data_IF_957090640492
#
_entry.id   IF_957090640492
#
_cell.length_a   1.000
_cell.length_b   1.000
_cell.length_c   1.000
_cell.angle_alpha   90.00
_cell.angle_beta   90.00
_cell.angle_gamma   90.00
#
_symmetry.space_group_name_H-M   'P 1'
#
loop_
_entity.id
_entity.type
_entity.pdbx_description
1 polymer ?
#
# COMPACT_ATOMS: atom_id res chain seq x y z
N UNK A 1 -14.46 11.09 31.89
CA UNK A 1 -13.44 11.36 31.44
C UNK A 1 -12.35 10.04 31.69
N UNK A 2 -12.27 9.36 30.31
CA UNK A 2 -11.01 7.75 31.09
C UNK A 2 -10.01 8.44 31.71
N UNK A 3 -9.75 7.43 32.66
CA UNK A 3 -8.46 8.13 33.76
C UNK A 3 -7.36 7.72 32.94
N UNK A 4 -6.14 8.37 33.73
CA UNK A 4 -4.35 7.62 32.73
C UNK A 4 -4.38 6.04 32.91
N UNK A 5 -5.10 5.13 33.90
CA UNK A 5 -4.52 4.00 34.03
C UNK A 5 -5.75 3.74 32.58
N UNK A 6 -6.76 3.71 32.14
CA UNK A 6 -7.76 3.15 31.42
C UNK A 6 -6.64 4.04 30.05
N UNK A 7 -6.28 4.78 29.93
CA UNK A 7 -5.57 4.81 28.41
C UNK A 7 -4.41 4.34 28.72
N UNK A 8 -3.84 3.95 29.87
CA UNK A 8 -2.84 2.91 29.41
C UNK A 8 -3.28 1.41 29.10
N UNK A 9 -3.93 1.25 29.49
CA UNK A 9 -4.58 -0.06 29.00
C UNK A 9 -4.95 0.08 27.51
N UNK A 10 -5.66 0.83 26.95
CA UNK A 10 -6.16 1.11 25.56
C UNK A 10 -5.19 0.80 25.00
N UNK A 11 -3.93 1.86 24.95
CA UNK A 11 -2.95 2.11 24.40
C UNK A 11 -1.98 1.06 23.95
N UNK A 12 -1.89 0.11 25.41
CA UNK A 12 -1.59 -1.37 25.27
C UNK A 12 -1.79 -2.03 24.25
N UNK A 13 -3.47 -2.10 24.46
CA UNK A 13 -3.99 -3.48 23.35
C UNK A 13 -3.63 -3.02 21.91
N UNK A 14 -3.93 -1.51 22.08
CA UNK A 14 -3.23 -1.08 20.24
C UNK A 14 -2.38 -1.31 20.21
N UNK A 15 -1.59 -1.17 20.89
CA UNK A 15 0.14 -1.18 20.24
C UNK A 15 0.22 -3.20 20.09
N UNK A 16 -0.59 -4.23 20.71
CA UNK A 16 -0.65 -5.42 20.16
C UNK A 16 -1.18 -5.43 18.55
N UNK A 17 -2.43 -4.53 18.75
CA UNK A 17 -2.59 -5.12 17.17
C UNK A 17 -2.43 -4.08 16.10
N UNK A 18 -1.65 -2.82 16.66
CA UNK A 18 -0.73 -2.38 15.32
C UNK A 18 0.87 -2.74 15.14
N UNK A 19 1.04 -4.84 16.33
CA UNK A 19 2.47 -4.26 15.86
C UNK A 19 4.03 -3.66 16.36
N UNK A 20 3.47 -2.93 16.75
CA UNK A 20 4.49 -1.70 17.43
C UNK A 20 4.42 -1.39 18.87
N UNK A 21 5.79 -1.01 19.40
CA UNK A 21 6.13 -0.58 20.81
C UNK A 21 5.27 0.75 21.07
N UNK A 22 4.25 0.28 21.98
CA UNK A 22 3.59 1.72 22.42
C UNK A 22 4.63 2.17 23.76
N UNK A 23 5.24 3.46 23.58
CA UNK A 23 5.46 4.16 24.57
C UNK A 23 4.36 4.69 25.75
N UNK A 24 4.69 4.56 26.74
CA UNK A 24 3.95 4.46 28.02
C UNK A 24 4.16 5.73 28.57
N UNK A 25 5.44 6.16 28.43
CA UNK A 25 5.81 7.68 29.41
C UNK A 25 4.73 8.81 28.79
N UNK A 26 4.36 9.63 29.92
CA UNK A 26 3.88 10.77 29.68
C UNK A 26 2.81 11.47 30.59
N UNK A 27 2.53 12.23 29.99
CA UNK A 27 0.64 13.13 30.59
C UNK A 27 -0.65 12.18 30.36
N UNK A 28 -1.35 12.06 31.35
CA UNK A 28 -2.34 11.77 31.04
C UNK A 28 -3.44 12.25 29.72
N UNK A 29 -3.52 13.46 29.40
CA UNK A 29 -3.57 14.14 27.94
C UNK A 29 -2.73 12.94 26.85
N UNK A 30 -1.66 13.62 26.87
CA UNK A 30 -0.88 13.25 25.85
C UNK A 30 -1.11 11.33 25.41
N UNK A 31 -1.23 10.50 26.42
CA UNK A 31 -1.71 9.40 26.58
C UNK A 31 -3.19 9.17 25.92
N UNK A 32 -4.30 10.16 26.30
CA UNK A 32 -5.34 9.97 25.52
C UNK A 32 -5.57 10.31 24.14
N UNK A 33 -4.77 11.45 23.79
CA UNK A 33 -4.55 11.82 22.42
C UNK A 33 -3.93 10.55 21.36
N UNK A 34 -2.84 9.78 21.76
CA UNK A 34 -1.99 8.55 21.40
C UNK A 34 -3.07 7.47 20.98
N UNK A 35 -3.82 6.86 22.05
CA UNK A 35 -4.92 6.54 22.59
C UNK A 35 -6.03 6.79 20.90
N UNK A 36 -6.46 7.78 21.05
CA UNK A 36 -7.38 8.15 20.00
C UNK A 36 -7.00 8.47 18.41
N UNK A 37 -5.77 9.12 18.45
CA UNK A 37 -5.15 8.79 16.95
C UNK A 37 -4.89 7.03 16.37
N UNK A 38 -4.67 5.90 17.37
CA UNK A 38 -4.26 4.80 17.11
C UNK A 38 -5.50 4.35 17.03
N UNK A 39 -6.60 4.70 17.44
CA UNK A 39 -8.20 4.10 17.76
C UNK A 39 -8.64 4.44 16.02
N UNK A 40 -8.51 5.84 15.92
CA UNK A 40 -8.65 5.79 14.48
C UNK A 40 -7.95 5.38 13.68
N UNK A 41 -6.60 5.32 13.55
CA UNK A 41 -5.98 4.33 12.27
C UNK A 41 -6.31 3.24 12.30
N UNK A 42 -7.01 2.04 13.21
CA UNK A 42 -7.53 0.79 13.19
C UNK A 42 -8.64 0.58 12.77
N UNK A 43 -9.78 2.19 13.38
CA UNK A 43 -11.06 2.23 12.83
C UNK A 43 -11.12 2.68 11.29
N UNK A 44 -9.52 3.16 10.60
CA UNK A 44 -9.71 3.36 9.39
C UNK A 44 -8.80 2.24 8.30
N UNK A 45 -9.02 0.59 9.20
CA UNK A 45 -9.07 -0.24 8.65
C UNK A 45 -10.29 -0.32 7.22
N UNK A 46 -9.25 -0.64 6.13
CA UNK A 46 -9.99 -0.40 5.29
C UNK A 46 -11.10 -1.60 4.86
N UNK A 47 -12.33 -0.89 5.59
CA UNK A 47 -13.95 -1.81 5.40
C UNK A 47 -14.49 -1.42 4.35
N UNK A 48 -14.50 -1.30 3.32
CA UNK A 48 -14.87 -0.90 2.12
C UNK A 48 -14.05 -2.45 1.22
N UNK A 49 -13.61 -3.24 1.76
CA UNK A 49 -13.52 -4.66 1.27
C UNK A 49 -13.28 -5.72 1.86
N UNK A 50 -14.74 -6.32 2.04
CA UNK A 50 -15.62 -7.80 2.34
C UNK A 50 -14.64 -8.61 2.94
N UNK A 51 -14.98 -8.67 4.54
CA UNK A 51 -15.30 -10.44 4.82
C UNK A 51 -14.67 -11.57 4.53
N UNK A 52 -13.29 -12.21 4.96
CA UNK A 52 -13.42 -13.26 5.21
C UNK A 52 -12.49 -13.47 6.64
N UNK A 53 -12.78 -13.41 7.66
CA UNK A 53 -12.81 -14.34 9.09
C UNK A 53 -12.70 -15.91 8.83
N UNK A 54 -11.74 -16.24 8.77
CA UNK A 54 -11.53 -17.82 9.79
C UNK A 54 -9.51 -18.52 9.57
N UNK A 55 -9.58 -18.40 10.62
CA UNK A 55 -8.43 -18.92 11.79
C UNK A 55 -6.93 -18.79 10.84
N UNK A 56 -5.98 -18.49 11.75
CA UNK A 56 -5.43 -19.12 12.94
C UNK A 56 -4.41 -20.52 12.89
N UNK A 57 -2.90 -20.02 12.86
CA UNK A 57 -2.21 -20.93 12.88
C UNK A 57 -1.48 -21.62 11.99
N UNK A 58 -0.93 -21.72 11.41
CA UNK A 58 0.42 -23.00 11.34
C UNK A 58 0.20 -24.39 10.58
N UNK A 59 1.07 -24.05 8.99
CA UNK A 59 1.28 -25.41 8.74
C UNK A 59 2.43 -24.66 7.61
N UNK A 60 3.40 -25.06 7.82
CA UNK A 60 4.66 -25.67 7.23
C UNK A 60 4.37 -26.73 5.96
N UNK A 61 3.94 -25.94 5.04
CA UNK A 61 4.08 -27.45 3.75
C UNK A 61 4.85 -26.51 2.48
N UNK A 62 5.85 -27.03 2.52
CA UNK A 62 6.63 -27.31 0.82
C UNK A 62 5.52 -27.28 -0.16
N UNK A 63 5.97 -26.96 -1.68
CA UNK A 63 5.88 -27.36 -3.19
C UNK A 63 4.20 -27.79 -3.15
N UNK A 64 3.52 -26.50 -3.70
CA UNK A 64 2.95 -27.38 -4.96
C UNK A 64 2.85 -25.98 -5.95
N UNK A 65 4.09 -25.78 -7.31
CA UNK A 65 4.21 -24.39 -7.68
C UNK A 65 3.18 -24.54 -8.79
N UNK A 66 1.82 -23.34 -8.50
CA UNK A 66 1.84 -22.45 -9.14
C UNK A 66 2.66 -21.18 -9.41
N UNK A 67 3.98 -21.70 -10.24
CA UNK A 67 4.58 -21.28 -10.84
C UNK A 67 3.78 -19.98 -11.80
N UNK A 68 3.27 -19.08 -10.86
CA UNK A 68 2.49 -17.37 -11.24
C UNK A 68 3.72 -17.17 -12.28
N UNK A 69 4.09 -17.67 -13.49
CA UNK A 69 4.26 -16.98 -14.79
C UNK A 69 3.41 -16.55 -15.19
N UNK A 70 3.26 -15.52 -14.64
CA UNK A 70 2.68 -13.80 -15.41
C UNK A 70 4.37 -13.08 -15.67
N UNK A 71 4.64 -14.46 -16.60
CA UNK A 71 5.37 -13.81 -18.13
C UNK A 71 4.28 -13.32 -18.89
N UNK A 72 3.25 -12.75 -18.71
CA UNK A 72 3.14 -12.39 -19.79
C UNK A 72 3.54 -10.82 -19.99
N UNK A 73 4.64 -10.90 -20.41
CA UNK A 73 5.08 -9.45 -21.17
C UNK A 73 3.93 -9.42 -22.32
N UNK A 74 3.07 -8.12 -22.05
CA UNK A 74 2.25 -8.33 -23.39
C UNK A 74 3.83 -8.04 -24.46
N UNK A 75 3.47 -8.76 -25.12
CA UNK A 75 4.76 -8.63 -26.21
C UNK A 75 4.80 -7.17 -26.75
N UNK A 76 3.21 -6.60 -26.89
CA UNK A 76 3.24 -4.82 -26.92
C UNK A 76 3.36 -4.20 -24.99
N UNK A 77 4.30 -3.76 -25.22
CA UNK A 77 4.83 -2.53 -23.95
C UNK A 77 5.19 -1.55 -24.67
N UNK A 78 4.25 -0.29 -24.44
CA UNK A 78 5.01 1.17 -25.18
C UNK A 78 6.04 1.73 -24.09
N UNK A 79 6.85 2.55 -24.49
CA UNK A 79 7.27 3.77 -23.67
C UNK A 79 6.03 4.62 -24.03
N UNK A 80 6.09 5.28 -22.34
CA UNK A 80 5.57 6.97 -22.71
C UNK A 80 6.04 7.72 -21.11
N UNK A 81 6.22 8.97 -21.54
CA UNK A 81 6.75 9.81 -21.06
C UNK A 81 5.41 10.49 -20.24
N UNK A 82 5.49 10.85 -19.31
CA UNK A 82 4.28 11.00 -18.37
C UNK A 82 4.57 12.78 -18.57
N UNK A 83 3.29 13.36 -18.65
CA UNK A 83 3.35 14.49 -18.25
C UNK A 83 2.83 15.32 -17.08
N UNK A 84 2.71 14.82 -15.96
CA UNK A 84 2.37 14.85 -14.25
C UNK A 84 3.01 13.64 -13.72
N UNK A 85 2.74 14.01 -12.44
CA UNK A 85 3.18 13.20 -11.55
C UNK A 85 1.48 11.85 -11.45
N UNK A 86 1.75 10.93 -11.72
CA UNK A 86 0.99 9.21 -12.06
C UNK A 86 1.46 8.25 -10.99
N UNK A 87 0.17 7.89 -10.74
CA UNK A 87 0.71 6.66 -10.37
C UNK A 87 0.34 5.74 -11.09
N UNK A 88 0.83 4.67 -11.77
CA UNK A 88 1.10 3.72 -12.77
C UNK A 88 1.50 2.32 -12.19
N UNK A 89 1.45 1.15 -12.94
CA UNK A 89 2.11 0.33 -12.73
C UNK A 89 2.69 -0.26 -14.47
N UNK A 90 4.21 0.44 -14.26
CA UNK A 90 4.86 -0.10 -15.22
C UNK A 90 6.82 -0.51 -14.70
N UNK A 91 7.41 -0.47 -15.97
CA UNK A 91 8.76 -1.06 -15.78
C UNK A 91 9.72 0.53 -16.10
N UNK A 92 10.28 1.12 -15.56
CA UNK A 92 11.74 2.16 -16.04
C UNK A 92 12.55 1.33 -16.85
N UNK A 93 12.68 2.10 -18.52
CA UNK A 93 13.07 1.43 -20.00
C UNK A 93 14.89 1.11 -19.03
N UNK A 94 15.06 2.06 -18.53
CA UNK A 94 16.56 1.98 -18.24
C UNK A 94 17.10 0.99 -17.09
N UNK A 95 16.46 0.76 -16.39
CA UNK A 95 16.97 -0.12 -15.26
C UNK A 95 15.98 -1.42 -15.06
N UNK A 96 14.64 -1.33 -15.75
CA UNK A 96 13.78 -2.72 -15.65
C UNK A 96 13.51 -2.72 -14.52
N UNK A 97 13.22 -1.95 -13.27
CA UNK A 97 12.69 -1.87 -12.07
C UNK A 97 10.72 -1.69 -12.43
N UNK A 98 10.28 -1.87 -11.29
CA UNK A 98 8.72 -1.47 -11.25
C UNK A 98 8.91 -0.28 -10.83
N UNK A 99 7.92 0.66 -11.50
CA UNK A 99 7.74 1.85 -11.20
C UNK A 99 6.20 2.16 -10.60
N UNK A 100 5.82 2.41 -9.55
CA UNK A 100 4.60 2.46 -9.26
C UNK A 100 3.95 4.01 -9.41
N UNK A 101 5.12 5.41 -9.17
CA UNK A 101 4.91 6.31 -9.04
C UNK A 101 5.81 6.81 -10.12
N UNK A 102 5.42 7.31 -11.25
CA UNK A 102 6.15 8.20 -12.46
C UNK A 102 6.00 9.65 -11.73
N UNK A 103 6.88 10.39 -11.67
CA UNK A 103 7.00 11.81 -11.54
C UNK A 103 7.25 12.39 -13.10
N UNK A 104 6.73 13.79 -13.40
CA UNK A 104 6.52 14.19 -14.53
C UNK A 104 8.20 14.53 -15.64
N UNK A 105 7.71 13.79 -16.87
CA UNK A 105 9.15 13.55 -17.46
C UNK A 105 9.89 12.01 -17.67
N UNK A 106 9.30 11.46 -16.61
CA UNK A 106 10.29 9.68 -16.81
C UNK A 106 9.35 9.05 -17.59
N UNK A 107 9.99 8.13 -18.00
CA UNK A 107 9.75 7.30 -19.14
C UNK A 107 9.36 6.06 -18.34
N UNK A 108 8.32 5.59 -19.07
CA UNK A 108 7.78 4.51 -18.35
C UNK A 108 7.53 3.29 -18.61
N UNK A 109 7.45 2.15 -19.37
CA UNK A 109 7.06 0.76 -19.99
C UNK A 109 5.35 0.61 -19.77
N UNK A 110 4.42 0.35 -20.36
CA UNK A 110 2.85 0.03 -19.91
C UNK A 110 2.60 -0.49 -21.14
N UNK A 111 1.73 -1.32 -20.49
CA UNK A 111 1.29 -1.77 -22.04
C UNK A 111 0.28 -1.36 -22.84
N UNK A 112 0.25 -1.32 -23.86
CA UNK A 112 -0.41 -0.86 -24.93
C UNK A 112 -1.52 -0.16 -25.03
N UNK A 113 -2.75 -0.75 -24.35
CA UNK A 113 -4.06 -0.31 -23.87
C UNK A 113 -4.00 1.03 -22.84
N UNK A 114 -2.73 0.45 -21.85
CA UNK A 114 -2.79 1.37 -20.83
C UNK A 114 -2.14 2.72 -21.77
N UNK A 115 -1.16 2.94 -22.16
CA UNK A 115 -0.49 3.70 -22.78
C UNK A 115 -1.31 4.47 -23.60
N UNK A 116 -2.39 4.02 -24.44
CA UNK A 116 -3.43 4.73 -25.43
C UNK A 116 -4.00 5.56 -24.44
N UNK A 117 -5.10 4.75 -23.84
CA UNK A 117 -5.64 5.78 -22.41
C UNK A 117 -4.64 6.78 -21.60
N UNK A 118 -3.57 6.73 -21.50
CA UNK A 118 -2.62 7.99 -20.85
C UNK A 118 -2.50 9.49 -21.81
N UNK A 119 -2.43 8.67 -23.10
CA UNK A 119 -2.15 9.44 -24.22
C UNK A 119 -3.43 10.34 -24.34
N UNK A 120 -4.65 9.87 -24.81
CA UNK A 120 -5.85 10.30 -24.88
C UNK A 120 -6.65 11.30 -23.87
N UNK A 121 -5.78 10.61 -22.23
CA UNK A 121 -6.17 11.57 -21.47
C UNK A 121 -5.28 13.03 -21.03
N UNK A 122 -4.12 12.77 -22.18
CA UNK A 122 -3.12 14.12 -22.02
C UNK A 122 -2.76 13.70 -20.84
N UNK A 123 -2.02 12.59 -20.17
CA UNK A 123 -1.40 12.09 -18.86
C UNK A 123 0.01 12.23 -19.09
N UNK A 124 0.36 11.41 -20.62
CA UNK A 124 1.49 11.22 -21.44
C UNK A 124 1.56 11.36 -22.31
N UNK A 125 2.71 11.55 -23.02
CA UNK A 125 3.36 11.08 -24.22
C UNK A 125 3.92 10.20 -24.78
N UNK A 126 4.14 9.50 -26.48
CA UNK A 126 4.81 8.56 -26.51
C UNK A 126 6.48 8.84 -26.37
N UNK A 127 7.32 7.91 -25.78
CA UNK A 127 8.51 8.58 -24.99
C UNK A 127 9.63 7.46 -26.31
#
# INVERSE_FOLDING_TARGET
MATKEENLNRLRQLAGLLGREADMSGSAADIAQRVSEWEEELAVSPEGIMHSDESGADQNHTDDGEQLNNTDAPDDVKAVRVRKCLQVMGYCPETGRPVELALRGMRVLVPSSLATAMIQHGTAEYA
#
